data_IF_387244651066
#
_entry.id   IF_387244651066
#
_cell.length_a   1.000
_cell.length_b   1.000
_cell.length_c   1.000
_cell.angle_alpha   90.00
_cell.angle_beta   90.00
_cell.angle_gamma   90.00
#
_symmetry.space_group_name_H-M   'P 1'
#
loop_
_entity.id
_entity.type
_entity.pdbx_description
1 polymer ?
#
# COMPACT_ATOMS: atom_id res chain seq x y z
N UNK A 1 0.40 -25.83 0.40
CA UNK A 1 1.18 -24.53 -0.53
C UNK A 1 0.46 -23.17 -0.62
N UNK A 2 0.96 -21.99 -0.10
CA UNK A 2 0.62 -20.94 0.13
C UNK A 2 0.01 -20.55 -1.71
N UNK A 3 -1.03 -19.73 -1.88
CA UNK A 3 -1.18 -19.43 -2.94
C UNK A 3 -0.38 -18.36 -2.89
N UNK A 4 0.17 -17.51 -4.25
CA UNK A 4 1.09 -16.66 -4.74
C UNK A 4 0.68 -15.96 -4.87
N UNK A 5 0.89 -14.23 -4.86
CA UNK A 5 0.76 -13.03 -5.45
C UNK A 5 1.62 -12.08 -6.35
N UNK A 6 1.37 -12.55 -7.73
CA UNK A 6 2.52 -11.62 -8.47
C UNK A 6 1.43 -9.66 -8.79
N UNK A 7 2.42 -9.12 -8.43
CA UNK A 7 2.42 -7.67 -8.27
C UNK A 7 2.91 -6.66 -9.33
N UNK A 8 1.92 -6.18 -10.37
CA UNK A 8 2.65 -5.65 -11.38
C UNK A 8 2.08 -4.35 -11.18
N UNK A 9 2.99 -3.07 -11.60
CA UNK A 9 3.30 -1.89 -11.31
C UNK A 9 3.29 -1.11 -12.12
N UNK A 10 1.84 -0.38 -12.83
CA UNK A 10 2.09 0.28 -14.36
C UNK A 10 2.52 2.16 -14.36
N UNK A 11 3.32 2.52 -14.89
CA UNK A 11 3.78 4.22 -15.25
C UNK A 11 4.12 4.71 -13.31
N UNK A 12 4.65 5.84 -13.48
CA UNK A 12 4.95 6.36 -12.62
C UNK A 12 4.39 6.58 -11.30
N UNK A 13 3.35 6.84 -11.22
CA UNK A 13 1.79 7.05 -10.15
C UNK A 13 2.11 5.21 -9.60
N UNK A 14 1.96 4.56 -10.40
CA UNK A 14 1.89 2.54 -10.01
C UNK A 14 3.32 2.32 -9.44
N UNK A 15 4.50 2.78 -9.89
CA UNK A 15 6.23 2.45 -9.53
C UNK A 15 6.20 2.95 -7.66
N UNK A 16 5.75 4.72 -7.93
CA UNK A 16 6.58 4.99 -6.88
C UNK A 16 5.37 4.68 -5.70
N UNK A 17 3.95 4.43 -5.64
CA UNK A 17 2.83 3.57 -4.77
C UNK A 17 3.52 2.45 -4.08
N UNK A 18 4.03 1.67 -5.55
CA UNK A 18 4.52 0.39 -5.53
C UNK A 18 6.08 0.10 -4.32
N UNK A 19 6.47 0.88 -4.74
CA UNK A 19 8.08 1.29 -4.02
C UNK A 19 7.92 1.74 -2.29
N UNK A 20 6.77 2.24 -2.04
CA UNK A 20 6.43 2.34 -0.88
C UNK A 20 5.64 1.16 -0.17
N UNK A 21 4.83 0.71 -1.03
CA UNK A 21 3.98 -0.67 -0.80
C UNK A 21 5.29 -1.99 -0.33
N UNK A 22 5.88 -1.99 -1.05
CA UNK A 22 7.08 -3.10 -1.09
C UNK A 22 8.02 -2.18 -0.11
N UNK A 23 8.41 -1.54 0.37
CA UNK A 23 9.02 -1.12 1.53
C UNK A 23 8.38 -1.15 3.16
N UNK A 24 7.01 -1.08 2.71
CA UNK A 24 5.98 -1.34 4.33
C UNK A 24 6.14 -2.88 4.33
N UNK A 25 6.01 -3.71 3.25
CA UNK A 25 6.14 -5.03 3.51
C UNK A 25 7.42 -5.43 3.63
N UNK A 26 8.50 -5.18 3.52
CA UNK A 26 9.44 -5.66 3.93
C UNK A 26 9.92 -5.26 5.09
N UNK A 27 9.34 -4.39 5.64
CA UNK A 27 9.40 -3.76 7.63
C UNK A 27 8.64 -4.57 8.44
N UNK A 28 7.28 -4.70 7.59
CA UNK A 28 6.17 -5.92 8.52
C UNK A 28 6.62 -6.93 8.64
N UNK A 29 7.70 -7.48 7.61
CA UNK A 29 8.24 -9.32 7.56
C UNK A 29 9.77 -9.12 8.15
N UNK A 30 9.86 -7.92 8.42
CA UNK A 30 11.34 -7.63 9.53
C UNK A 30 12.90 -8.56 8.20
N UNK A 31 12.76 -7.29 7.49
CA UNK A 31 13.54 -7.77 5.88
C UNK A 31 14.59 -6.74 6.25
N UNK A 32 15.53 -7.15 5.48
CA UNK A 32 16.53 -5.91 5.15
C UNK A 32 16.45 -5.89 3.67
N UNK A 33 17.17 -4.13 3.16
CA UNK A 33 17.21 -4.12 1.83
C UNK A 33 17.67 -5.36 0.95
N UNK A 34 18.37 -5.95 1.86
CA UNK A 34 18.96 -6.96 0.95
C UNK A 34 18.16 -8.31 0.84
N UNK A 35 17.03 -8.40 1.41
CA UNK A 35 15.85 -9.62 1.43
C UNK A 35 16.50 -10.87 2.69
N UNK A 36 17.06 -10.36 2.96
CA UNK A 36 16.94 -11.04 4.69
C UNK A 36 16.95 -10.55 5.87
N UNK A 37 16.24 -11.56 6.72
CA UNK A 37 15.90 -11.24 7.97
C UNK A 37 16.77 -10.81 9.06
N UNK A 38 16.12 -9.61 9.57
CA UNK A 38 17.12 -8.94 10.62
C UNK A 38 17.71 -10.05 11.99
N UNK A 39 18.68 -10.12 11.93
CA UNK A 39 19.18 -11.07 12.78
C UNK A 39 18.64 -10.47 14.17
N UNK A 40 18.87 -11.20 15.30
CA UNK A 40 18.40 -10.67 16.71
C UNK A 40 19.21 -9.68 17.62
N UNK A 41 20.34 -9.46 16.64
CA UNK A 41 21.48 -8.18 17.03
C UNK A 41 21.49 -7.10 16.10
N UNK A 42 20.70 -7.13 15.41
CA UNK A 42 20.78 -5.90 14.44
C UNK A 42 18.93 -5.86 14.89
N UNK A 43 18.55 -4.71 15.45
CA UNK A 43 17.85 -3.99 16.43
C UNK A 43 16.90 -4.45 15.57
N UNK A 44 15.91 -4.17 15.28
CA UNK A 44 14.23 -3.95 14.26
C UNK A 44 14.79 -2.48 14.44
N UNK A 45 14.28 -1.85 13.19
CA UNK A 45 14.48 -0.01 12.84
C UNK A 45 13.30 0.41 13.80
N UNK A 46 11.92 -0.56 13.68
CA UNK A 46 10.45 -0.17 14.63
C UNK A 46 11.01 -1.14 16.05
N UNK A 47 11.30 -0.36 16.94
CA UNK A 47 11.09 -1.07 18.58
C UNK A 47 9.62 -2.22 18.71
N UNK A 48 10.12 -3.48 19.51
CA UNK A 48 9.18 -3.87 19.86
C UNK A 48 7.65 -3.13 20.84
N UNK A 49 6.43 -3.81 21.18
CA UNK A 49 5.13 -2.87 21.46
C UNK A 49 5.19 -2.24 22.52
N UNK A 50 6.36 -0.77 22.66
CA UNK A 50 6.81 0.17 23.69
C UNK A 50 5.41 1.05 23.53
N UNK A 51 4.15 0.73 23.57
CA UNK A 51 3.09 2.42 23.87
C UNK A 51 3.26 2.51 24.89
N UNK A 52 3.96 3.90 24.83
CA UNK A 52 3.68 5.28 25.73
C UNK A 52 2.53 6.15 24.87
N UNK A 53 1.65 6.11 26.24
CA UNK A 53 0.63 6.90 25.19
C UNK A 53 1.01 8.35 24.81
N UNK A 54 0.56 8.86 24.07
CA UNK A 54 0.66 10.50 23.20
C UNK A 54 -0.07 11.04 24.87
N UNK A 55 0.80 11.96 25.41
CA UNK A 55 0.39 12.92 25.99
C UNK A 55 1.08 12.93 27.13
N UNK A 56 2.42 14.00 26.74
CA UNK A 56 2.88 14.58 27.80
C UNK A 56 3.25 16.27 27.77
N UNK A 57 2.97 16.94 28.86
CA UNK A 57 3.16 18.53 27.95
C UNK A 57 3.79 19.61 28.04
N UNK A 58 3.80 20.63 27.02
CA UNK A 58 4.74 21.82 26.71
C UNK A 58 5.41 22.42 27.99
N UNK A 59 6.71 22.14 28.37
CA UNK A 59 6.90 22.96 29.14
C UNK A 59 8.42 22.43 29.56
N UNK A 60 9.75 23.75 29.56
CA UNK A 60 10.62 23.60 29.66
C UNK A 60 10.79 23.39 31.35
N UNK A 61 12.10 22.57 31.99
CA UNK A 61 12.15 21.98 33.36
C UNK A 61 13.72 23.18 33.72
N UNK A 62 13.40 24.26 34.03
CA UNK A 62 14.45 24.66 34.89
C UNK A 62 14.87 24.52 36.00
N UNK A 63 16.31 24.01 36.56
CA UNK A 63 16.91 24.14 37.75
C UNK A 63 17.48 22.85 38.22
N UNK A 64 18.94 22.33 37.95
CA UNK A 64 19.75 21.19 38.56
C UNK A 64 19.86 21.21 39.79
N UNK A 65 19.71 20.12 40.62
CA UNK A 65 19.99 20.06 42.08
C UNK A 65 21.70 20.00 42.65
N UNK A 66 21.56 21.41 43.71
CA UNK A 66 22.43 21.44 44.64
C UNK A 66 21.64 21.77 45.87
N UNK A 67 22.32 20.78 46.96
CA UNK A 67 22.60 21.33 48.51
C UNK A 67 22.23 20.33 49.39
N UNK A 68 22.95 19.46 50.03
CA UNK A 68 22.49 18.79 51.43
C UNK A 68 22.00 18.79 52.10
N UNK A 69 22.18 17.37 53.05
CA UNK A 69 20.97 17.56 54.18
C UNK A 69 21.67 18.36 55.33
N UNK A 70 20.23 19.50 56.18
CA UNK A 70 20.40 19.22 57.47
C UNK A 70 19.25 19.92 58.17
N UNK A 71 18.91 19.02 59.51
CA UNK A 71 17.79 19.33 59.85
C UNK A 71 17.40 18.13 60.54
N UNK A 72 17.16 18.02 62.05
CA UNK A 72 16.63 17.21 62.99
C UNK A 72 15.61 16.94 63.32
N UNK A 73 14.80 16.13 63.44
CA UNK A 73 13.19 15.93 63.41
C UNK A 73 12.39 16.64 65.17
N UNK A 74 11.38 17.49 64.26
CA UNK A 74 10.46 18.20 65.45
C UNK A 74 8.95 18.72 64.51
N UNK A 75 7.84 17.62 64.95
CA UNK A 75 6.77 18.41 64.46
C UNK A 75 5.62 17.62 64.13
N UNK A 76 4.47 16.81 65.33
CA UNK A 76 3.57 16.36 65.18
C UNK A 76 2.88 16.81 64.22
N UNK A 77 1.57 16.17 64.12
CA UNK A 77 0.58 16.33 63.04
C UNK A 77 -0.38 17.30 62.97
N UNK A 78 -0.71 19.10 62.66
CA UNK A 78 -1.96 19.28 62.82
C UNK A 78 -2.10 19.32 61.70
N UNK A 79 -3.91 19.17 61.28
CA UNK A 79 -4.92 19.35 60.38
C UNK A 79 -4.71 18.06 59.91
N UNK A 80 -6.11 17.45 59.72
CA UNK A 80 -6.62 16.35 58.56
C UNK A 80 -6.80 17.54 57.34
N UNK A 81 -6.85 16.93 56.16
CA UNK A 81 -7.33 17.59 55.11
C UNK A 81 -8.86 16.94 54.66
N UNK A 82 -9.86 17.84 54.94
CA UNK A 82 -11.20 17.50 54.35
C UNK A 82 -10.45 18.00 52.68
N UNK A 83 -11.46 16.99 51.86
CA UNK A 83 -10.78 16.95 50.38
C UNK A 83 -10.65 15.60 50.10
N UNK A 84 -12.09 14.84 49.89
CA UNK A 84 -11.76 13.40 49.12
C UNK A 84 -11.01 13.97 47.37
N UNK A 85 -10.94 12.62 47.14
CA UNK A 85 -10.14 13.08 45.59
C UNK A 85 -11.69 12.82 44.54
N UNK A 86 -12.04 14.25 43.91
CA UNK A 86 -12.78 14.52 43.17
C UNK A 86 -12.18 14.00 41.49
N UNK A 87 -12.46 12.97 41.15
CA UNK A 87 -12.06 11.97 40.02
C UNK A 87 -11.36 11.23 39.99
N UNK A 88 -12.99 9.52 39.80
CA UNK A 88 -12.65 8.90 39.20
C UNK A 88 -11.85 8.30 37.95
N UNK A 89 -11.22 7.19 37.70
CA UNK A 89 -10.44 7.43 36.27
C UNK A 89 -11.77 7.06 35.21
N UNK A 90 -11.78 7.97 34.68
CA UNK A 90 -12.76 7.67 33.37
C UNK A 90 -11.74 6.94 32.07
N UNK A 91 -12.14 6.06 32.41
CA UNK A 91 -11.05 4.49 31.33
C UNK A 91 -11.96 3.75 31.08
N UNK A 92 -13.42 3.63 30.29
CA UNK A 92 -13.97 2.56 30.05
C UNK A 92 -13.39 2.77 28.88
N UNK A 93 -13.75 1.58 28.13
CA UNK A 93 -13.61 1.30 26.94
C UNK A 93 -14.51 1.71 25.74
N UNK A 94 -14.39 2.88 24.94
CA UNK A 94 -15.75 3.02 24.93
C UNK A 94 -15.39 3.15 22.87
N UNK A 95 -16.46 1.60 23.01
CA UNK A 95 -17.33 1.50 21.56
C UNK A 95 -18.42 0.72 22.59
N UNK A 96 -19.64 0.58 21.36
CA UNK A 96 -20.01 1.61 20.41
C UNK A 96 -21.25 2.27 20.31
N UNK A 97 -21.15 3.16 19.92
CA UNK A 97 -22.66 4.30 20.12
C UNK A 97 -22.19 5.26 18.62
N UNK A 98 -22.45 4.92 17.36
CA UNK A 98 -23.15 5.32 15.96
C UNK A 98 -22.89 4.03 14.87
N UNK A 99 -24.00 3.50 15.44
CA UNK A 99 -24.78 3.04 13.73
C UNK A 99 -26.29 2.47 14.51
N UNK A 100 -26.89 3.52 14.09
CA UNK A 100 -28.56 3.14 13.78
C UNK A 100 -28.67 4.42 12.59
N UNK A 101 -28.69 4.50 11.24
CA UNK A 101 -30.01 3.58 10.93
C UNK A 101 -29.00 2.96 9.82
N UNK A 102 -29.73 1.51 9.30
CA UNK A 102 -29.56 0.99 8.03
C UNK A 102 -29.42 -0.62 8.18
N UNK A 103 -30.07 -1.44 8.47
CA UNK A 103 -30.29 -2.80 8.33
C UNK A 103 -29.60 -3.45 7.76
N UNK A 104 -28.66 -3.91 7.24
CA UNK A 104 -27.80 -4.97 6.74
C UNK A 104 -27.49 -6.39 7.51
N UNK A 105 -27.91 -7.00 7.36
CA UNK A 105 -27.76 -8.66 8.26
C UNK A 105 -26.61 -8.92 8.55
N UNK A 106 -26.92 -9.55 9.30
CA UNK A 106 -25.69 -9.95 11.01
C UNK A 106 -24.60 -10.47 10.10
N UNK A 107 -23.29 -10.52 10.01
CA UNK A 107 -21.96 -10.70 9.63
C UNK A 107 -22.17 -12.18 10.80
N UNK A 108 -22.49 -13.47 10.94
CA UNK A 108 -21.74 -14.29 11.82
C UNK A 108 -19.73 -14.64 12.14
N UNK A 109 -20.21 -13.39 13.04
CA UNK A 109 -18.88 -13.64 13.39
C UNK A 109 -18.31 -14.64 14.69
N UNK A 110 -17.83 -15.57 14.56
CA UNK A 110 -17.46 -16.70 15.61
C UNK A 110 -15.75 -15.72 15.98
N UNK A 111 -15.41 -15.60 16.67
CA UNK A 111 -13.95 -15.53 17.08
C UNK A 111 -12.84 -16.70 16.95
N UNK A 112 -11.87 -16.29 15.93
CA UNK A 112 -10.71 -16.96 15.79
C UNK A 112 -9.81 -17.13 16.98
N UNK A 113 -9.36 -18.39 17.50
CA UNK A 113 -8.48 -18.89 18.33
C UNK A 113 -7.06 -17.79 18.04
N UNK A 114 -5.82 -18.13 19.05
CA UNK A 114 -4.59 -17.48 18.75
C UNK A 114 -3.88 -17.54 17.72
N UNK A 115 -3.70 -15.88 17.07
CA UNK A 115 -3.33 -15.57 15.81
C UNK A 115 -1.50 -15.94 15.82
N UNK A 116 -1.39 -17.25 16.17
CA UNK A 116 0.54 -17.74 16.16
C UNK A 116 0.34 -18.36 14.83
N UNK A 117 -0.81 -18.89 13.91
CA UNK A 117 -0.44 -20.09 13.26
C UNK A 117 -0.45 -19.28 11.65
N UNK A 118 -1.21 -18.40 11.44
CA UNK A 118 -1.74 -17.81 10.01
C UNK A 118 -1.26 -16.73 9.21
N UNK A 119 -0.10 -15.67 10.30
CA UNK A 119 0.75 -15.02 10.21
C UNK A 119 2.16 -15.37 8.61
N UNK A 120 2.93 -17.00 9.35
CA UNK A 120 3.40 -17.58 8.36
C UNK A 120 3.23 -17.50 7.11
N UNK A 121 1.64 -18.06 7.00
CA UNK A 121 1.27 -18.29 5.62
C UNK A 121 0.76 -17.00 4.72
N UNK A 122 0.52 -15.65 5.43
CA UNK A 122 0.92 -14.49 4.40
C UNK A 122 1.96 -14.16 4.27
N UNK A 123 3.31 -14.15 4.94
CA UNK A 123 4.30 -13.94 4.72
C UNK A 123 5.23 -14.78 3.27
N UNK A 124 4.39 -15.28 2.62
CA UNK A 124 5.14 -16.41 1.51
C UNK A 124 4.48 -15.91 0.47
N UNK A 125 3.23 -14.97 0.75
CA UNK A 125 2.65 -14.87 -1.12
C UNK A 125 3.17 -14.12 -1.92
N UNK A 126 3.82 -13.25 -1.12
CA UNK A 126 4.88 -12.20 -2.41
C UNK A 126 6.07 -12.42 -2.49
N UNK A 127 6.63 -12.73 -1.88
CA UNK A 127 8.20 -13.04 -2.15
C UNK A 127 8.59 -14.71 -2.64
N UNK A 128 9.35 -14.64 -3.26
CA UNK A 128 10.34 -15.80 -3.91
C UNK A 128 11.50 -15.94 -3.07
N UNK A 129 11.84 -17.21 -2.40
CA UNK A 129 12.73 -17.11 -1.43
C UNK A 129 14.16 -18.17 -2.16
N UNK A 130 15.62 -17.17 -2.16
CA UNK A 130 16.53 -18.18 -3.12
C UNK A 130 17.18 -19.01 -2.18
N UNK A 131 17.69 -20.08 -2.81
CA UNK A 131 18.71 -21.24 -2.04
C UNK A 131 19.66 -20.08 -1.13
N UNK A 132 20.07 -18.94 -1.28
CA UNK A 132 21.02 -18.00 -0.18
C UNK A 132 19.54 -17.79 1.03
N UNK A 133 18.70 -18.01 1.16
CA UNK A 133 17.80 -17.44 2.10
C UNK A 133 17.15 -15.76 1.54
N UNK A 134 17.49 -15.33 0.62
CA UNK A 134 17.33 -14.31 0.35
C UNK A 134 15.89 -14.17 -0.15
N UNK A 135 14.95 -12.93 0.39
CA UNK A 135 13.82 -13.21 -0.35
C UNK A 135 13.79 -11.97 -1.20
N UNK A 136 13.45 -12.40 -2.26
CA UNK A 136 12.88 -11.51 -3.62
C UNK A 136 11.35 -11.10 -4.10
N UNK A 137 10.70 -9.59 -3.92
CA UNK A 137 9.80 -9.31 -4.43
C UNK A 137 8.73 -9.81 -5.82
N UNK A 138 7.87 -10.79 -5.69
CA UNK A 138 7.31 -10.89 -7.07
C UNK A 138 6.64 -10.32 -7.47
N UNK A 139 7.91 -9.09 -8.39
CA UNK A 139 7.06 -7.87 -8.63
C UNK A 139 7.16 -7.58 -10.55
N UNK A 140 6.30 -7.11 -10.87
CA UNK A 140 6.60 -6.47 -12.75
C UNK A 140 6.37 -4.73 -12.24
N UNK A 141 7.67 -4.02 -12.71
CA UNK A 141 7.61 -2.60 -12.50
C UNK A 141 7.62 -2.55 -13.80
N UNK A 142 6.80 -1.71 -14.46
CA UNK A 142 6.71 -1.30 -16.00
C UNK A 142 5.95 0.13 -16.34
N UNK A 143 7.37 1.03 -16.85
CA UNK A 143 6.72 2.09 -16.99
C UNK A 143 7.47 2.64 -18.18
N UNK A 144 6.84 3.77 -19.02
CA UNK A 144 7.77 3.90 -20.39
C UNK A 144 8.88 5.22 -20.24
N UNK A 145 8.62 5.70 -19.21
CA UNK A 145 9.67 6.43 -18.50
C UNK A 145 10.92 6.17 -17.72
N UNK A 146 11.68 6.18 -17.83
CA UNK A 146 12.94 5.75 -16.87
C UNK A 146 13.40 7.03 -15.26
N UNK A 147 12.92 8.10 -15.55
CA UNK A 147 13.10 8.55 -14.44
C UNK A 147 12.45 8.01 -12.81
N UNK A 148 11.58 7.64 -12.57
CA UNK A 148 10.58 6.24 -12.00
C UNK A 148 11.51 4.71 -11.32
N UNK A 149 12.02 4.29 -12.23
CA UNK A 149 12.72 3.15 -12.35
C UNK A 149 13.94 3.35 -11.58
N UNK A 150 14.73 4.35 -12.22
CA UNK A 150 16.31 5.13 -11.74
C UNK A 150 16.17 5.43 -10.32
N UNK A 151 14.95 6.32 -10.14
CA UNK A 151 15.00 6.75 -8.16
C UNK A 151 14.74 5.73 -7.34
N UNK A 152 13.84 4.35 -8.08
CA UNK A 152 13.98 3.33 -7.02
C UNK A 152 14.94 2.51 -6.87
N UNK A 153 15.84 2.31 -8.08
CA UNK A 153 17.00 1.75 -8.25
C UNK A 153 18.50 2.77 -7.67
N UNK A 154 18.17 3.49 -7.27
CA UNK A 154 19.13 4.62 -6.22
C UNK A 154 18.93 4.08 -4.81
N UNK A 155 17.34 4.06 -4.68
CA UNK A 155 17.10 4.04 -3.13
C UNK A 155 17.28 2.32 -2.49
N UNK A 156 17.73 2.41 -1.25
CA UNK A 156 17.75 1.24 -0.55
C UNK A 156 17.05 0.13 -1.09
N UNK A 157 15.99 0.29 -1.52
CA UNK A 157 14.82 -0.45 -1.63
C UNK A 157 15.08 -1.36 -3.33
N UNK A 158 16.24 -0.43 -3.84
CA UNK A 158 16.53 -0.66 -5.28
C UNK A 158 17.25 -2.43 -5.01
N UNK A 159 17.58 -2.37 -3.89
CA UNK A 159 18.69 -3.90 -3.63
C UNK A 159 17.72 -5.25 -3.37
N UNK A 160 16.65 -4.68 -3.33
CA UNK A 160 15.80 -5.83 -2.94
C UNK A 160 15.19 -6.94 -4.07
N UNK A 161 15.11 -5.71 -5.69
CA UNK A 161 14.43 -6.29 -6.49
C UNK A 161 15.36 -6.85 -7.35
N UNK A 162 14.81 -8.16 -8.18
CA UNK A 162 15.65 -8.98 -9.43
C UNK A 162 15.51 -7.70 -10.45
N UNK A 163 16.98 -7.47 -11.23
CA UNK A 163 17.13 -7.15 -12.08
C UNK A 163 15.82 -7.23 -13.31
N UNK A 164 15.38 -8.67 -13.65
CA UNK A 164 14.04 -8.88 -14.33
C UNK A 164 12.80 -8.40 -13.66
N UNK A 165 12.57 -7.30 -12.46
CA UNK A 165 11.73 -6.70 -11.74
C UNK A 165 11.40 -5.41 -12.63
N UNK A 166 11.81 -4.56 -13.48
CA UNK A 166 11.97 -3.47 -14.12
C UNK A 166 11.92 -3.54 -15.60
N UNK A 167 10.86 -3.04 -15.90
CA UNK A 167 11.03 -2.84 -17.56
C UNK A 167 10.96 -0.95 -17.83
N UNK A 168 11.68 -0.64 -18.88
CA UNK A 168 11.50 0.90 -19.29
C UNK A 168 11.52 1.06 -20.98
N UNK A 169 10.44 1.59 -20.93
CA UNK A 169 9.95 2.12 -22.67
C UNK A 169 11.43 3.19 -22.81
N UNK A 170 11.70 3.45 -24.25
CA UNK A 170 12.14 4.64 -25.19
C UNK A 170 11.44 5.70 -25.15
N UNK A 171 10.33 5.45 -25.00
CA UNK A 171 9.14 6.81 -25.49
C UNK A 171 7.98 7.08 -24.11
N UNK A 172 7.86 8.22 -24.20
CA UNK A 172 7.13 8.47 -23.33
C UNK A 172 5.68 8.45 -23.44
N UNK A 173 4.23 8.33 -22.88
CA UNK A 173 2.70 8.56 -23.31
C UNK A 173 2.82 9.46 -23.47
N UNK A 174 3.33 10.49 -23.30
CA UNK A 174 3.33 12.00 -22.74
C UNK A 174 1.77 12.21 -22.42
N UNK A 175 1.37 11.89 -21.08
CA UNK A 175 0.04 11.68 -20.94
C UNK A 175 -1.25 11.42 -21.79
N UNK A 176 -1.35 10.84 -22.59
CA UNK A 176 -2.49 10.32 -23.69
C UNK A 176 -1.86 9.00 -23.43
N UNK A 177 -3.81 8.49 -23.09
CA UNK A 177 -3.84 7.11 -23.29
C UNK A 177 -3.72 6.22 -24.72
N UNK A 178 -4.78 6.49 -25.30
CA UNK A 178 -3.68 6.18 -27.09
C UNK A 178 -2.63 5.98 -27.30
N UNK A 179 -1.61 6.37 -27.05
CA UNK A 179 -0.46 6.86 -27.39
C UNK A 179 0.37 5.61 -26.06
N UNK A 180 -0.07 5.83 -24.74
CA UNK A 180 0.50 4.67 -23.93
C UNK A 180 -0.19 3.15 -24.40
N UNK A 181 -1.11 3.00 -24.63
CA UNK A 181 -1.69 1.74 -25.29
C UNK A 181 -0.92 1.52 -26.67
N UNK A 182 -0.81 2.17 -27.48
CA UNK A 182 -0.08 2.36 -28.53
C UNK A 182 0.89 1.29 -28.52
N UNK A 183 1.93 2.08 -27.86
CA UNK A 183 3.67 1.80 -27.24
C UNK A 183 3.23 0.43 -26.33
N UNK A 184 2.74 0.12 -25.41
CA UNK A 184 2.23 -1.14 -25.12
C UNK A 184 2.32 -2.19 -25.63
N UNK A 185 1.13 -2.26 -27.03
CA UNK A 185 0.64 -3.28 -28.18
C UNK A 185 2.37 -3.02 -28.66
N UNK A 186 2.81 -1.60 -29.76
CA UNK A 186 3.78 -1.96 -30.36
C UNK A 186 5.59 -2.64 -30.10
N UNK A 187 5.39 -3.22 -30.80
CA UNK A 187 7.31 -3.50 -30.40
C UNK A 187 8.33 -2.65 -30.75
N UNK A 188 9.00 -3.18 -29.88
CA UNK A 188 9.83 -3.92 -29.37
C UNK A 188 9.29 -3.68 -27.75
N UNK A 189 8.78 -2.46 -27.16
CA UNK A 189 8.29 -2.87 -26.11
C UNK A 189 6.76 -3.92 -25.53
N UNK A 190 6.04 -4.51 -26.50
CA UNK A 190 5.15 -5.00 -26.09
C UNK A 190 6.23 -6.24 -25.63
N UNK A 191 6.87 -6.72 -26.43
CA UNK A 191 7.89 -8.13 -26.13
C UNK A 191 8.55 -7.95 -25.34
N UNK A 192 9.48 -7.17 -24.70
CA UNK A 192 10.03 -6.90 -23.19
C UNK A 192 8.76 -6.88 -22.31
N UNK A 193 7.94 -6.10 -21.72
CA UNK A 193 6.94 -6.10 -21.16
C UNK A 193 5.94 -7.66 -20.96
N UNK A 194 6.06 -8.15 -22.01
CA UNK A 194 5.25 -9.57 -21.98
C UNK A 194 6.31 -10.08 -21.60
N UNK A 195 7.29 -10.39 -21.90
CA UNK A 195 8.21 -11.44 -21.12
C UNK A 195 8.96 -11.16 -20.20
N UNK A 196 9.27 -10.34 -19.61
CA UNK A 196 9.06 -9.51 -18.01
C UNK A 196 7.97 -9.86 -17.48
N UNK A 197 6.78 -10.28 -17.55
CA UNK A 197 5.20 -10.83 -16.82
C UNK A 197 5.27 -12.24 -17.23
N UNK A 198 5.76 -12.86 -18.53
CA UNK A 198 5.77 -14.65 -18.30
C UNK A 198 6.93 -15.29 -17.71
N UNK A 199 8.12 -14.47 -17.55
CA UNK A 199 8.97 -14.89 -16.84
C UNK A 199 8.53 -14.66 -15.22
N UNK A 200 7.54 -13.62 -14.58
CA UNK A 200 7.01 -13.76 -13.23
C UNK A 200 5.95 -14.75 -13.04
N UNK A 201 4.94 -15.26 -14.02
CA UNK A 201 4.16 -16.22 -13.96
C UNK A 201 4.74 -17.57 -14.27
N UNK A 202 5.73 -17.67 -14.79
CA UNK A 202 6.78 -19.02 -14.81
C UNK A 202 7.24 -19.42 -13.69
N UNK A 203 7.78 -18.34 -13.12
CA UNK A 203 8.89 -18.56 -11.43
C UNK A 203 7.34 -18.67 -10.85
N UNK A 204 6.38 -18.86 -10.88
CA UNK A 204 5.37 -18.70 -10.04
C UNK A 204 4.96 -19.67 -10.09
N UNK A 205 4.84 -21.49 -9.09
CA UNK A 205 4.36 -22.29 -8.72
C UNK A 205 2.61 -22.64 -9.06
N UNK A 206 2.19 -21.31 -8.28
CA UNK A 206 0.78 -21.38 -7.45
C UNK A 206 0.19 -20.48 -7.43
N UNK A 207 -0.17 -19.03 -8.77
CA UNK A 207 -0.87 -18.03 -8.99
C UNK A 207 -2.14 -18.10 -8.18
N UNK A 208 -1.76 -17.80 -7.18
CA UNK A 208 -3.50 -17.09 -6.40
C UNK A 208 -4.06 -15.92 -6.93
N UNK A 209 -3.42 -14.79 -7.55
CA UNK A 209 -4.30 -13.66 -8.06
C UNK A 209 -2.90 -12.66 -8.66
N UNK A 210 -3.16 -11.77 -9.59
CA UNK A 210 -2.53 -10.47 -10.08
C UNK A 210 -3.17 -9.44 -8.97
N UNK A 211 -2.08 -8.46 -8.48
CA UNK A 211 -2.21 -7.59 -7.71
C UNK A 211 -1.67 -6.28 -8.99
N UNK A 212 -2.62 -5.32 -9.61
CA UNK A 212 -2.18 -4.34 -10.22
C UNK A 212 -2.43 -3.07 -9.64
N UNK A 213 -1.30 -2.05 -9.81
CA UNK A 213 -1.25 -0.43 -9.09
C UNK A 213 -0.76 0.51 -10.18
N UNK A 214 -1.80 1.13 -10.48
CA UNK A 214 -1.48 2.04 -11.96
C UNK A 214 -2.74 3.59 -11.48
N UNK A 215 -2.51 4.33 -11.92
CA UNK A 215 -3.22 5.68 -11.97
C UNK A 215 -3.75 5.82 -13.41
N UNK A 216 -5.08 6.09 -13.09
CA UNK A 216 -6.17 6.60 -13.95
C UNK A 216 -5.92 7.57 -14.93
N UNK A 217 -5.69 8.93 -14.57
CA UNK A 217 -4.76 9.86 -15.30
C UNK A 217 -3.56 10.03 -15.88
N UNK A 218 -2.95 8.88 -15.88
CA UNK A 218 -1.32 9.35 -16.52
C UNK A 218 -1.52 8.80 -17.86
N UNK A 219 -1.03 8.74 -19.18
CA UNK A 219 -1.12 8.20 -20.58
C UNK A 219 -0.66 6.59 -20.00
N UNK A 220 0.63 6.66 -18.91
CA UNK A 220 1.28 5.36 -19.04
C UNK A 220 0.67 4.38 -17.99
N UNK A 221 0.32 4.50 -16.96
CA UNK A 221 -0.79 3.78 -16.11
C UNK A 221 -2.31 3.19 -16.64
N UNK A 222 -2.53 4.11 -17.54
CA UNK A 222 -3.97 4.20 -17.92
C UNK A 222 -3.89 3.36 -19.21
N UNK A 223 -2.99 3.96 -20.71
CA UNK A 223 -3.15 3.33 -21.28
C UNK A 223 -2.10 2.34 -21.98
N UNK A 224 -0.66 2.12 -21.40
CA UNK A 224 0.33 1.38 -20.86
C UNK A 224 -0.14 -0.12 -20.34
N UNK A 225 -0.48 0.77 -18.88
CA UNK A 225 -1.12 -0.19 -18.05
C UNK A 225 -1.91 -1.30 -18.62
N UNK A 226 -3.35 -0.63 -19.79
CA UNK A 226 -4.44 -1.68 -19.84
C UNK A 226 -3.53 -2.52 -21.17
N UNK A 227 -2.76 -2.18 -21.39
CA UNK A 227 -2.41 -2.95 -22.74
C UNK A 227 -1.41 -4.40 -22.11
N UNK A 228 -0.61 -4.15 -20.75
CA UNK A 228 -0.09 -5.11 -20.00
C UNK A 228 -1.25 -5.86 -19.43
N UNK A 229 -2.00 -5.45 -19.27
CA UNK A 229 -3.47 -5.89 -18.11
C UNK A 229 -4.01 -6.82 -19.22
N UNK A 230 -4.11 -6.57 -19.95
CA UNK A 230 -5.33 -7.02 -21.15
C UNK A 230 -3.93 -8.36 -21.38
N UNK A 231 -2.69 -8.40 -21.89
CA UNK A 231 -1.97 -9.22 -22.30
C UNK A 231 -1.97 -10.08 -20.86
N UNK A 232 -2.01 -10.09 -19.36
CA UNK A 232 -1.97 -10.66 -17.95
C UNK A 232 -2.87 -11.61 -18.31
N UNK A 233 -3.93 -11.11 -19.12
CA UNK A 233 -5.60 -11.83 -18.41
C UNK A 233 -5.66 -12.89 -19.49
N UNK A 234 -5.07 -12.52 -20.70
CA UNK A 234 -4.76 -13.49 -21.76
C UNK A 234 -4.19 -15.16 -21.32
N UNK A 235 -2.65 -14.99 -20.76
CA UNK A 235 -1.67 -15.59 -20.44
C UNK A 235 -2.17 -16.06 -19.22
N UNK A 236 -3.19 -15.60 -18.10
CA UNK A 236 -3.21 -16.00 -16.78
C UNK A 236 -5.16 -16.02 -16.47
N UNK A 237 -5.84 -16.37 -17.27
CA UNK A 237 -7.17 -16.22 -17.51
C UNK A 237 -7.88 -16.94 -16.19
N UNK A 238 -7.30 -17.36 -15.57
CA UNK A 238 -8.33 -18.60 -14.89
C UNK A 238 -7.37 -17.63 -13.22
N UNK A 239 -6.65 -16.40 -13.27
CA UNK A 239 -6.09 -15.95 -11.86
C UNK A 239 -6.55 -14.43 -11.68
N UNK A 240 -7.05 -14.51 -10.96
CA UNK A 240 -8.11 -13.06 -10.59
C UNK A 240 -7.19 -12.25 -10.23
N UNK A 241 -7.69 -11.01 -11.03
CA UNK A 241 -7.02 -10.11 -11.08
C UNK A 241 -7.44 -8.90 -10.09
N UNK A 242 -6.66 -8.20 -8.78
CA UNK A 242 -7.51 -6.74 -8.23
C UNK A 242 -5.92 -5.67 -9.04
N UNK A 243 -7.33 -4.54 -9.28
CA UNK A 243 -6.88 -3.32 -9.58
C UNK A 243 -6.62 -2.08 -8.31
N UNK A 244 -6.03 -2.00 -8.18
CA UNK A 244 -5.26 -0.88 -7.34
C UNK A 244 -5.81 0.52 -8.51
N UNK A 245 -6.58 1.29 -8.36
CA UNK A 245 -6.85 2.82 -9.23
C UNK A 245 -6.49 3.64 -8.37
N UNK A 246 -5.86 4.52 -9.24
CA UNK A 246 -5.18 5.85 -8.24
C UNK A 246 -5.99 6.67 -9.16
N UNK A 247 -7.42 7.43 -9.01
CA UNK A 247 -8.24 8.61 -9.38
C UNK A 247 -7.54 10.26 -9.58
N UNK A 248 -7.84 10.28 -10.83
CA UNK A 248 -7.10 11.64 -10.98
C UNK A 248 -7.79 12.67 -10.55
N UNK A 249 -7.58 13.48 -9.73
CA UNK A 249 -7.73 14.83 -8.95
C UNK A 249 -7.59 16.07 -9.25
N UNK A 250 -8.53 16.54 -9.53
CA UNK A 250 -7.61 18.59 -10.06
C UNK A 250 -6.80 19.29 -9.05
N UNK A 251 -7.38 18.66 -7.81
CA UNK A 251 -6.86 19.44 -7.06
C UNK A 251 -5.02 18.80 -6.44
N UNK A 252 -4.97 17.51 -6.05
CA UNK A 252 -3.79 16.62 -5.90
C UNK A 252 -3.00 17.16 -7.31
N UNK A 253 -3.25 17.20 -8.56
CA UNK A 253 -2.40 17.48 -9.77
C UNK A 253 -1.90 19.07 -10.06
N UNK A 254 -2.62 20.03 -8.91
CA UNK A 254 -1.60 21.11 -8.82
C UNK A 254 -0.66 21.48 -7.76
N UNK A 255 -0.49 20.59 -6.93
CA UNK A 255 0.47 21.21 -6.32
C UNK A 255 1.81 20.72 -5.84
N UNK A 256 2.44 20.13 -7.47
CA UNK A 256 3.66 20.13 -7.88
C UNK A 256 4.09 21.92 -8.57
N UNK A 257 3.46 22.39 -9.46
CA UNK A 257 3.50 23.21 -9.83
C UNK A 257 2.64 24.26 -10.48
N UNK A 258 2.40 25.68 -10.59
CA UNK A 258 0.52 26.44 -10.61
C UNK A 258 0.78 26.58 -11.81
N UNK A 259 1.67 25.82 -12.77
CA UNK A 259 1.96 26.49 -14.49
C UNK A 259 1.99 24.90 -15.32
N UNK A 260 2.42 23.96 -14.74
CA UNK A 260 2.76 23.25 -16.03
C UNK A 260 1.63 21.91 -15.20
N UNK A 261 1.09 21.92 -14.68
CA UNK A 261 -0.38 20.91 -13.84
C UNK A 261 -1.43 20.77 -14.85
N UNK A 262 -2.15 22.30 -15.61
CA UNK A 262 -3.06 22.57 -15.97
C UNK A 262 -2.95 21.76 -17.47
N UNK A 263 -2.02 21.72 -17.58
CA UNK A 263 -1.87 20.92 -18.91
C UNK A 263 -1.97 19.07 -18.87
N UNK A 264 -1.53 18.54 -17.92
CA UNK A 264 -1.51 17.30 -18.17
C UNK A 264 -3.03 16.52 -17.62
N UNK A 265 -3.67 18.05 -16.39
CA UNK A 265 -4.86 17.61 -15.85
C UNK A 265 -5.75 17.71 -16.77
N UNK A 266 -5.94 18.18 -18.04
CA UNK A 266 -7.03 18.47 -18.46
C UNK A 266 -7.50 17.17 -19.55
N UNK A 267 -6.37 16.46 -19.81
CA UNK A 267 -6.65 14.72 -20.69
C UNK A 267 -6.50 13.64 -19.20
N UNK A 268 -6.65 14.02 -18.35
CA UNK A 268 -6.67 12.85 -16.92
C UNK A 268 -8.49 12.32 -17.20
N UNK A 269 -9.22 13.48 -17.23
CA UNK A 269 -10.98 12.69 -17.27
C UNK A 269 -10.92 11.35 -18.66
N UNK A 270 -9.90 12.24 -19.88
CA UNK A 270 -9.86 11.40 -20.75
C UNK A 270 -9.98 10.32 -20.49
N UNK A 271 -8.53 10.60 -20.39
CA UNK A 271 -7.62 8.45 -20.18
C UNK A 271 -8.31 7.99 -18.74
N UNK A 272 -8.78 8.53 -18.09
CA UNK A 272 -9.64 7.76 -16.85
C UNK A 272 -10.77 6.89 -17.33
N UNK A 273 -11.71 7.63 -18.43
CA UNK A 273 -12.88 7.13 -19.09
C UNK A 273 -12.35 5.95 -19.69
N UNK A 274 -11.41 6.27 -20.57
CA UNK A 274 -10.63 5.36 -21.75
C UNK A 274 -9.94 3.75 -20.78
N UNK A 275 -9.36 4.40 -19.87
CA UNK A 275 -9.03 3.07 -18.87
C UNK A 275 -9.90 2.43 -18.16
N UNK A 276 -10.96 3.02 -17.92
CA UNK A 276 -12.56 2.18 -17.13
C UNK A 276 -12.67 1.22 -17.56
N UNK A 277 -13.41 1.74 -19.33
CA UNK A 277 -13.42 0.58 -20.32
C UNK A 277 -13.09 -0.60 -20.00
N UNK A 278 -11.84 -0.59 -20.07
CA UNK A 278 -10.96 -1.72 -19.85
C UNK A 278 -10.98 -2.65 -18.65
N UNK A 279 -11.32 -1.65 -17.64
CA UNK A 279 -11.54 -2.23 -16.27
C UNK A 279 -12.68 -2.93 -16.43
N UNK A 280 -13.79 -2.50 -16.85
CA UNK A 280 -15.37 -3.05 -16.52
C UNK A 280 -15.39 -4.44 -17.40
N UNK A 281 -14.92 -4.08 -18.57
CA UNK A 281 -14.72 -5.45 -19.29
C UNK A 281 -13.91 -6.65 -18.81
N UNK A 282 -12.91 -6.20 -18.31
CA UNK A 282 -12.03 -7.48 -17.52
C UNK A 282 -12.92 -8.19 -16.37
N UNK A 283 -13.62 -7.38 -15.61
CA UNK A 283 -15.10 -8.12 -14.76
C UNK A 283 -13.93 -8.58 -13.63
N UNK A 284 -12.93 -8.00 -13.32
CA UNK A 284 -11.75 -7.99 -11.90
C UNK A 284 -12.46 -7.49 -10.93
N UNK A 285 -11.89 -7.21 -9.95
CA UNK A 285 -11.78 -6.51 -8.89
C UNK A 285 -11.47 -5.24 -8.78
N UNK A 286 -11.54 -3.93 -8.49
CA UNK A 286 -10.94 -2.62 -8.56
C UNK A 286 -11.31 -1.91 -6.98
N UNK A 287 -9.91 -1.16 -6.29
CA UNK A 287 -10.29 -0.64 -5.37
C UNK A 287 -9.59 1.13 -5.98
N UNK A 288 -10.91 1.69 -6.05
CA UNK A 288 -10.33 2.98 -6.12
C UNK A 288 -9.82 3.79 -4.80
N UNK A 289 -8.98 4.63 -5.27
CA UNK A 289 -8.56 5.62 -4.52
C UNK A 289 -8.23 6.95 -4.90
N UNK A 290 -9.01 7.85 -4.44
CA UNK A 290 -8.80 9.31 -4.72
C UNK A 290 -8.02 10.23 -4.13
N UNK A 291 -7.14 10.44 -4.84
CA UNK A 291 -6.07 11.29 -4.40
C UNK A 291 -6.31 13.05 -3.22
N UNK A 292 -7.33 13.43 -3.48
CA UNK A 292 -8.07 14.51 -3.22
C UNK A 292 -8.42 14.35 -1.74
N UNK A 293 -9.07 12.69 -1.50
CA UNK A 293 -9.84 12.52 -0.48
C UNK A 293 -8.84 12.41 0.61
N UNK A 294 -7.76 11.48 0.11
CA UNK A 294 -6.34 11.35 0.77
C UNK A 294 -5.75 11.91 1.10
N UNK A 295 -5.77 13.33 0.49
CA UNK A 295 -4.96 14.46 0.85
C UNK A 295 -6.30 15.65 1.97
N UNK A 296 -7.06 15.22 1.74
CA UNK A 296 -7.62 16.00 2.95
C UNK A 296 -7.42 14.83 4.31
N UNK A 297 -7.65 13.79 4.22
CA UNK A 297 -7.95 12.70 5.36
C UNK A 297 -5.86 13.22 5.94
N UNK A 298 -5.12 13.00 4.94
CA UNK A 298 -4.11 13.58 5.84
C UNK A 298 -4.27 15.14 6.22
N UNK A 299 -4.04 15.90 6.00
CA UNK A 299 -4.29 17.56 6.16
C UNK A 299 -5.35 17.40 7.65
N UNK A 300 -6.58 16.74 7.67
CA UNK A 300 -6.98 16.51 8.65
C UNK A 300 -6.42 15.66 9.99
N UNK A 301 -5.31 15.10 9.79
CA UNK A 301 -5.25 14.16 10.92
C UNK A 301 -3.62 14.66 11.23
N UNK A 302 -2.81 15.58 10.11
CA UNK A 302 -1.52 16.16 10.45
C UNK A 302 -1.51 17.69 10.51
N UNK A 303 -2.35 18.20 10.23
CA UNK A 303 -2.89 19.54 10.27
C UNK A 303 -1.69 20.28 9.31
N UNK A 304 -1.41 19.51 7.99
CA UNK A 304 -0.06 19.56 6.74
C UNK A 304 -0.75 19.65 5.68
N UNK A 305 -0.33 20.16 4.44
CA UNK A 305 -0.38 20.12 3.35
C UNK A 305 0.29 18.74 3.05
N UNK A 306 -0.31 17.39 2.63
CA UNK A 306 0.75 15.98 1.99
C UNK A 306 1.91 16.14 0.63
N UNK A 307 2.72 15.79 0.91
CA UNK A 307 3.87 15.50 -0.34
C UNK A 307 3.21 14.00 -0.86
N UNK A 308 3.64 13.64 -1.94
CA UNK A 308 3.39 12.20 -2.87
C UNK A 308 3.44 11.46 -2.32
N UNK A 309 4.36 11.56 -0.99
CA UNK A 309 5.42 10.27 -0.93
C UNK A 309 4.18 10.29 0.64
N UNK A 310 3.79 11.47 1.30
CA UNK A 310 2.84 11.03 2.33
C UNK A 310 1.22 10.26 1.90
N UNK A 311 1.16 11.01 0.97
CA UNK A 311 -0.23 9.54 0.02
C UNK A 311 0.07 8.16 0.13
N UNK A 312 1.25 8.05 -0.81
CA UNK A 312 1.47 6.85 -0.99
C UNK A 312 1.98 5.75 -0.17
N UNK A 313 2.29 6.25 1.40
CA UNK A 313 2.64 5.71 2.81
C UNK A 313 0.98 5.19 3.37
N UNK A 314 -0.18 6.22 2.81
CA UNK A 314 -1.70 5.66 3.41
C UNK A 314 -1.91 4.68 2.29
N UNK A 315 -1.65 4.90 0.95
CA UNK A 315 -2.07 3.78 -0.24
C UNK A 315 -1.24 2.38 0.34
N UNK A 316 -0.22 1.97 0.26
CA UNK A 316 0.63 1.23 1.35
C UNK A 316 -0.01 0.38 2.21
N UNK A 317 -0.12 1.58 3.58
CA UNK A 317 -1.33 0.77 4.66
C UNK A 317 -2.31 0.18 4.10
N UNK A 318 -3.16 0.64 3.41
CA UNK A 318 -4.01 0.12 3.08
C UNK A 318 -4.51 -1.10 2.19
N UNK A 319 -3.18 -1.18 1.65
CA UNK A 319 -3.06 -2.33 0.84
C UNK A 319 -2.17 -3.49 1.87
N UNK A 320 -1.45 -3.01 2.87
CA UNK A 320 -1.01 -3.99 3.38
C UNK A 320 -1.94 -4.85 4.40
N UNK A 321 -2.69 -3.80 4.92
CA UNK A 321 -3.81 -4.23 5.83
C UNK A 321 -4.75 -4.92 4.83
N UNK A 322 -4.89 -4.87 3.88
CA UNK A 322 -5.86 -6.37 3.01
C UNK A 322 -5.08 -7.18 3.01
N UNK A 323 -3.80 -7.24 2.72
CA UNK A 323 -2.86 -8.01 2.35
C UNK A 323 -2.48 -9.21 3.20
N UNK A 324 -2.89 -8.92 4.56
CA UNK A 324 -2.60 -9.53 6.11
C UNK A 324 -3.32 -10.26 6.29
N UNK A 325 -4.70 -10.42 5.73
CA UNK A 325 -5.25 -11.54 5.75
C UNK A 325 -5.37 -11.92 4.44
N UNK A 326 -4.79 -13.13 3.56
CA UNK A 326 -4.97 -13.73 2.71
C UNK A 326 -6.06 -14.62 2.66
N UNK A 327 -7.16 -14.75 3.75
CA UNK A 327 -8.58 -14.72 3.33
C UNK A 327 -9.24 -13.62 2.27
N UNK A 328 -9.29 -12.59 3.11
CA UNK A 328 -9.54 -11.25 2.90
C UNK A 328 -9.14 -11.06 1.22
N UNK A 329 -7.57 -10.99 1.00
CA UNK A 329 -7.45 -10.78 -0.42
C UNK A 329 -7.85 -11.88 -1.54
N UNK A 330 -8.18 -13.17 -0.87
CA UNK A 330 -8.78 -14.36 -1.28
C UNK A 330 -10.52 -13.90 -1.68
N UNK A 331 -10.86 -13.46 -0.26
CA UNK A 331 -12.53 -13.17 -0.62
C UNK A 331 -12.99 -11.97 -1.46
N UNK A 332 -11.53 -10.98 -2.06
CA UNK A 332 -11.75 -9.81 -2.59
C UNK A 332 -11.41 -10.08 -4.40
N UNK A 333 -10.88 -11.09 -4.57
CA UNK A 333 -10.50 -12.35 -5.46
C UNK A 333 -11.30 -13.08 -6.01
N UNK A 334 -12.18 -13.61 -4.96
CA UNK A 334 -13.55 -14.66 -4.95
C UNK A 334 -15.22 -13.77 -4.87
N UNK A 335 -14.82 -12.02 -4.94
CA UNK A 335 -16.34 -12.13 -4.54
C UNK A 335 -17.03 -12.12 -6.02
N UNK A 336 -18.39 -11.55 -5.75
CA UNK A 336 -19.13 -12.07 -6.99
C UNK A 336 -19.02 -11.02 -7.89
N UNK A 337 -18.07 -10.91 -8.76
CA UNK A 337 -17.12 -10.05 -9.59
C UNK A 337 -17.61 -10.84 -11.03
N UNK A 338 -17.91 -12.17 -10.85
CA UNK A 338 -18.26 -12.64 -12.13
C UNK A 338 -19.49 -12.02 -13.06
N UNK A 339 -19.55 -11.99 -14.31
CA UNK A 339 -20.14 -11.47 -15.16
C UNK A 339 -22.19 -11.62 -15.17
N UNK A 340 -22.80 -10.88 -14.84
CA UNK A 340 -23.79 -11.14 -14.23
C UNK A 340 -24.54 -12.26 -15.31
N UNK A 341 -24.84 -13.35 -14.22
CA UNK A 341 -25.34 -14.70 -15.00
C UNK A 341 -24.53 -16.17 -14.59
N UNK A 342 -23.85 -16.05 -13.67
CA UNK A 342 -22.82 -17.05 -13.33
C UNK A 342 -23.67 -17.51 -12.35
N UNK A 343 -23.73 -19.02 -12.13
CA UNK A 343 -24.16 -19.39 -11.16
C UNK A 343 -23.38 -19.70 -10.17
N UNK A 344 -23.45 -18.96 -9.06
CA UNK A 344 -22.54 -19.25 -7.93
C UNK A 344 -22.57 -20.87 -7.48
N UNK A 345 -21.34 -21.23 -7.47
CA UNK A 345 -20.92 -23.37 -7.43
C UNK A 345 -20.66 -22.72 -5.96
N UNK A 346 -21.26 -23.86 -5.49
CA UNK A 346 -21.24 -24.61 -3.71
C UNK A 346 -20.08 -24.36 -3.02
#
# INVERSE_FOLDING_TARGET
MVRQIISIHTGQAGLRSGAAFWDLLLAEQGLSYEGLPFDSTMGAPWGAPGGAPWGAAWGPAYGAAKGGPLGSPAGSPLGSPLGGPLGGPLGAPLGPLMLEQGTLGTPSWVPLGPLGATAQAAEDCFFTETEAGRRVPRCAMLDLDLESRDEILKSPLGRTFSPFSFFSGKESASSLFPRGRALGSADPNRSLSQDLLRQQLEATDKPGGLLCMRSLGGGAGSGFGEAVLTFAAEEAPKVPLLELLLWPSPAASCTASRAASHAASCVEPYNALLALTGVLDRGGGALLMDNSALAALFSRATSRYPFTQDLNNIIAQALSSESHSSHQLYCVFRGPWGPPGAPGGP
#
